data_IF_257807324392
#
_entry.id   IF_257807324392
#
_cell.length_a   1.000
_cell.length_b   1.000
_cell.length_c   1.000
_cell.angle_alpha   90.00
_cell.angle_beta   90.00
_cell.angle_gamma   90.00
#
_symmetry.space_group_name_H-M   'P 1'
#
loop_
_entity.id
_entity.type
_entity.pdbx_description
1 polymer ?
#
# COMPACT_ATOMS: atom_id res chain seq x y z
N UNK A 1 55.53 -60.12 12.86
CA UNK A 1 56.25 -60.45 11.75
C UNK A 1 55.60 -60.83 10.21
N UNK A 2 55.81 -59.97 9.03
CA UNK A 2 55.22 -59.99 7.97
C UNK A 2 55.70 -61.35 6.85
N UNK A 3 54.58 -61.90 6.02
CA UNK A 3 54.77 -62.47 5.05
C UNK A 3 53.63 -63.08 4.30
N UNK A 4 53.72 -62.93 2.34
CA UNK A 4 52.74 -62.70 1.66
C UNK A 4 52.94 -63.64 0.35
N UNK A 5 51.96 -63.39 -0.60
CA UNK A 5 52.41 -63.82 -2.04
C UNK A 5 51.43 -65.62 -2.15
N UNK A 6 50.80 -65.78 -3.24
CA UNK A 6 50.62 -65.02 -4.18
C UNK A 6 48.73 -65.51 -4.70
N UNK A 7 48.43 -64.74 -5.83
CA UNK A 7 47.79 -64.68 -6.70
C UNK A 7 47.31 -66.18 -7.40
N UNK A 8 46.01 -66.41 -8.29
CA UNK A 8 45.41 -65.41 -8.85
C UNK A 8 44.30 -65.69 -9.91
N UNK A 9 43.81 -64.98 -10.84
CA UNK A 9 42.36 -65.09 -11.99
C UNK A 9 41.33 -65.53 -11.35
N UNK A 10 40.07 -65.08 -11.99
CA UNK A 10 39.83 -64.85 -13.41
C UNK A 10 38.75 -63.20 -13.53
N UNK A 11 38.40 -62.79 -14.35
CA UNK A 11 36.94 -62.08 -14.75
C UNK A 11 36.43 -63.16 -16.17
N UNK A 12 35.37 -62.87 -15.96
CA UNK A 12 34.70 -62.17 -16.88
C UNK A 12 33.23 -61.70 -17.07
N UNK A 13 32.95 -60.49 -17.79
CA UNK A 13 31.67 -59.97 -17.37
C UNK A 13 30.56 -60.37 -18.35
N UNK A 14 29.35 -60.35 -17.63
CA UNK A 14 27.86 -60.71 -18.21
C UNK A 14 26.89 -59.81 -17.63
N UNK A 15 26.61 -59.26 -18.65
CA UNK A 15 24.90 -59.10 -18.80
C UNK A 15 24.86 -57.80 -17.83
N UNK A 16 23.90 -56.32 -18.13
CA UNK A 16 22.78 -55.89 -17.19
C UNK A 16 21.43 -56.30 -17.08
N UNK A 17 20.95 -55.94 -16.19
CA UNK A 17 19.33 -55.75 -16.25
C UNK A 17 19.16 -54.77 -15.19
N UNK A 18 19.52 -53.91 -14.74
CA UNK A 18 18.73 -52.68 -13.64
C UNK A 18 17.71 -51.69 -14.62
N UNK A 19 16.49 -52.85 -13.26
CA UNK A 19 14.98 -52.26 -13.83
C UNK A 19 14.32 -50.62 -13.74
N UNK A 20 14.95 -49.84 -14.54
CA UNK A 20 15.17 -48.13 -14.08
C UNK A 20 13.61 -47.78 -14.06
N UNK A 21 12.58 -48.08 -12.99
CA UNK A 21 11.07 -48.00 -12.95
C UNK A 21 11.06 -45.93 -12.84
N UNK A 22 10.84 -45.79 -14.30
CA UNK A 22 10.63 -44.34 -14.57
C UNK A 22 9.14 -44.15 -13.65
N UNK A 23 9.20 -43.73 -12.63
CA UNK A 23 7.71 -43.17 -11.73
C UNK A 23 7.74 -41.75 -12.01
N UNK A 24 7.12 -41.72 -13.50
CA UNK A 24 6.81 -40.46 -14.21
C UNK A 24 5.73 -39.80 -13.66
N UNK A 25 6.29 -38.89 -12.85
CA UNK A 25 5.09 -37.98 -11.62
C UNK A 25 4.91 -36.57 -12.72
N UNK A 26 4.66 -36.96 -13.89
CA UNK A 26 4.30 -35.90 -15.42
C UNK A 26 2.20 -35.28 -14.76
N UNK A 27 2.29 -35.09 -13.21
CA UNK A 27 1.22 -34.48 -12.37
C UNK A 27 1.97 -33.05 -12.93
N UNK A 28 2.24 -32.65 -13.62
CA UNK A 28 2.82 -31.00 -14.07
C UNK A 28 1.76 -30.34 -13.14
N UNK A 29 2.28 -29.99 -11.87
CA UNK A 29 1.86 -29.28 -10.58
C UNK A 29 1.89 -28.02 -12.07
N UNK A 30 0.76 -27.70 -12.13
CA UNK A 30 0.69 -26.21 -12.51
C UNK A 30 0.24 -25.12 -11.27
N UNK A 31 2.17 -24.72 -11.46
CA UNK A 31 1.97 -23.61 -10.41
C UNK A 31 1.05 -22.33 -11.28
N UNK A 32 0.03 -22.41 -10.44
CA UNK A 32 -1.13 -21.14 -10.66
C UNK A 32 -0.11 -20.04 -10.03
N UNK A 33 0.06 -18.79 -10.67
CA UNK A 33 0.61 -17.78 -10.57
C UNK A 33 -0.01 -17.21 -9.62
N UNK A 34 0.12 -17.19 -8.41
CA UNK A 34 -0.56 -17.02 -6.59
C UNK A 34 -0.68 -15.42 -7.18
N UNK A 35 -1.92 -15.15 -6.83
CA UNK A 35 -2.70 -13.60 -6.78
C UNK A 35 -1.44 -12.94 -5.93
N UNK A 36 -0.94 -12.10 -6.48
CA UNK A 36 0.48 -11.38 -6.09
C UNK A 36 -0.22 -10.34 -4.81
N UNK A 37 0.18 -10.84 -3.25
CA UNK A 37 -0.93 -10.39 -2.22
C UNK A 37 -0.41 -8.49 -1.77
N UNK A 38 -1.73 -7.63 -1.90
CA UNK A 38 -1.18 -6.45 -2.06
C UNK A 38 -0.66 -6.07 -0.61
N UNK A 39 0.29 -5.13 -0.61
CA UNK A 39 1.70 -4.66 0.06
C UNK A 39 0.67 -4.20 1.12
N UNK A 40 0.87 -4.26 2.47
CA UNK A 40 0.25 -2.75 2.81
C UNK A 40 0.91 -1.46 3.11
N UNK A 41 0.54 -0.49 2.77
CA UNK A 41 0.94 0.72 2.82
C UNK A 41 1.91 1.21 4.15
N UNK A 42 2.78 1.91 3.52
CA UNK A 42 2.97 2.63 5.02
C UNK A 42 3.39 4.31 4.94
N UNK A 43 2.73 4.60 6.27
CA UNK A 43 2.22 5.99 6.68
C UNK A 43 3.69 6.42 7.17
N UNK A 44 4.48 7.55 6.79
CA UNK A 44 5.61 8.32 6.91
C UNK A 44 5.60 9.52 7.20
N UNK A 45 4.63 10.73 7.27
CA UNK A 45 3.33 11.41 7.39
C UNK A 45 3.50 12.16 8.48
N UNK A 46 2.90 13.64 8.85
CA UNK A 46 2.84 14.28 9.32
C UNK A 46 1.53 14.97 9.64
N UNK A 47 1.37 15.39 8.21
CA UNK A 47 0.78 16.46 8.19
C UNK A 47 -0.73 15.59 7.33
N UNK A 48 -2.07 16.89 7.56
CA UNK A 48 -3.32 16.33 7.30
C UNK A 48 -3.87 15.71 5.83
N UNK A 49 -2.55 16.79 4.78
CA UNK A 49 -2.17 16.16 3.49
C UNK A 49 -1.82 14.69 3.18
N UNK A 50 -0.82 14.49 4.35
CA UNK A 50 -0.54 12.94 3.56
C UNK A 50 -1.13 12.11 4.35
N UNK A 51 -1.80 12.13 5.90
CA UNK A 51 -2.82 11.14 6.28
C UNK A 51 -4.33 10.95 5.73
N UNK A 52 -4.63 11.89 4.57
CA UNK A 52 -5.22 12.02 3.31
C UNK A 52 -5.18 10.73 2.59
N UNK A 53 -3.83 11.45 1.63
CA UNK A 53 -3.19 9.96 0.59
C UNK A 53 -3.35 8.86 1.24
N UNK A 54 -2.42 8.79 2.79
CA UNK A 54 -2.90 7.36 2.79
C UNK A 54 -3.96 6.61 3.12
N UNK A 55 -5.29 7.18 3.61
CA UNK A 55 -6.20 6.76 4.08
C UNK A 55 -7.02 6.44 2.70
N UNK A 56 -6.76 7.11 1.52
CA UNK A 56 -7.28 6.50 0.02
C UNK A 56 -6.32 5.42 -0.27
N UNK A 57 -5.41 5.36 0.31
CA UNK A 57 -3.98 3.43 -0.31
C UNK A 57 -4.84 2.51 0.55
N UNK A 58 -5.13 3.11 1.83
CA UNK A 58 -5.10 2.50 3.13
C UNK A 58 -6.48 1.63 2.50
N UNK A 59 -8.02 2.42 1.89
CA UNK A 59 -8.75 1.57 1.83
C UNK A 59 -8.45 0.88 0.39
N UNK A 60 -8.24 1.26 -0.54
CA UNK A 60 -7.56 0.51 -1.69
C UNK A 60 -7.45 -0.90 -1.33
N UNK A 61 -6.09 -0.71 -0.27
CA UNK A 61 -5.39 -2.30 0.39
C UNK A 61 -6.45 -2.88 0.92
N UNK A 62 -7.17 -2.38 1.69
CA UNK A 62 -8.50 -3.18 2.35
C UNK A 62 -9.67 -3.82 1.55
N UNK A 63 -9.82 -3.06 0.36
CA UNK A 63 -10.71 -3.58 -0.57
C UNK A 63 -10.52 -4.78 -1.78
N UNK A 64 -8.47 -4.65 -1.87
CA UNK A 64 -7.87 -5.90 -2.16
C UNK A 64 -8.25 -6.68 -1.69
N UNK A 65 -7.72 -6.66 -0.46
CA UNK A 65 -7.76 -7.99 1.30
C UNK A 65 -9.21 -8.56 0.87
N UNK A 66 -10.33 -7.54 1.04
CA UNK A 66 -11.86 -8.40 1.23
C UNK A 66 -11.79 -8.97 -0.83
N UNK A 67 -11.48 -8.60 -1.32
CA UNK A 67 -11.74 -9.21 -2.64
C UNK A 67 -10.88 -10.76 -2.77
N UNK A 68 -9.74 -10.77 -2.11
CA UNK A 68 -9.10 -12.07 -1.89
C UNK A 68 -9.81 -13.06 -0.95
N UNK A 69 -10.45 -12.44 -0.23
CA UNK A 69 -11.13 -12.92 0.96
C UNK A 69 -12.56 -13.74 0.24
N UNK A 70 -13.41 -12.84 -0.64
CA UNK A 70 -13.98 -13.84 -1.37
C UNK A 70 -13.72 -14.73 -2.49
N UNK A 71 -12.46 -14.58 -3.19
CA UNK A 71 -12.24 -15.80 -3.74
C UNK A 71 -11.31 -16.81 -2.77
N UNK A 72 -11.88 -17.24 -1.71
CA UNK A 72 -11.84 -18.28 -0.49
C UNK A 72 -9.78 -17.76 -0.27
N UNK A 73 -9.24 -17.15 -0.23
CA UNK A 73 -7.89 -16.62 0.20
C UNK A 73 -8.27 -15.70 1.60
N UNK A 74 -7.30 -16.17 2.63
CA UNK A 74 -7.88 -15.44 4.04
C UNK A 74 -6.58 -14.24 4.03
N UNK A 75 -6.10 -13.32 3.58
CA UNK A 75 -4.40 -12.87 4.11
C UNK A 75 -5.24 -11.85 5.21
N UNK A 76 -4.09 -11.69 5.82
CA UNK A 76 -4.23 -10.98 7.24
C UNK A 76 -4.70 -9.23 6.92
N UNK A 77 -5.33 -8.59 7.29
CA UNK A 77 -5.48 -7.47 6.83
C UNK A 77 -4.61 -6.58 8.32
N UNK A 78 -3.30 -5.89 7.48
CA UNK A 78 -2.57 -5.45 9.05
C UNK A 78 -3.47 -3.89 9.36
N UNK A 79 -3.45 -3.92 10.83
CA UNK A 79 -4.29 -2.34 11.15
C UNK A 79 -3.41 -0.91 10.72
N UNK A 80 -3.95 -0.03 10.58
CA UNK A 80 -3.35 0.70 10.35
C UNK A 80 -2.52 1.69 11.82
N UNK A 81 -2.14 1.44 12.73
CA UNK A 81 -1.30 1.48 13.68
C UNK A 81 0.15 0.74 13.45
N UNK A 82 -0.04 -0.19 12.94
CA UNK A 82 1.20 -1.38 12.08
C UNK A 82 1.15 -0.70 10.86
N UNK A 83 0.37 -0.04 9.82
CA UNK A 83 1.04 0.46 8.79
C UNK A 83 1.70 1.73 8.94
N UNK A 84 1.85 2.32 10.15
CA UNK A 84 2.99 3.61 10.13
C UNK A 84 3.91 3.15 10.82
N UNK A 85 4.98 4.35 10.01
CA UNK A 85 6.81 4.39 10.37
C UNK A 85 6.47 4.64 12.05
N UNK A 86 7.58 3.72 12.58
CA UNK A 86 7.86 3.89 14.23
C UNK A 86 8.21 5.36 14.81
N UNK A 87 8.84 6.60 13.92
CA UNK A 87 9.14 8.10 13.90
C UNK A 87 7.44 8.23 14.12
N UNK A 88 6.82 8.17 12.74
CA UNK A 88 5.61 9.24 13.23
C UNK A 88 4.88 8.33 13.96
N UNK A 89 4.65 7.64 14.31
CA UNK A 89 3.41 6.80 15.66
C UNK A 89 4.14 7.76 16.81
N UNK A 90 5.52 7.51 16.96
CA UNK A 90 5.98 7.73 17.97
C UNK A 90 5.31 9.61 18.48
N UNK A 91 5.86 10.18 17.22
CA UNK A 91 5.63 11.99 17.02
C UNK A 91 4.07 12.43 17.62
N UNK A 92 3.17 11.50 16.60
CA UNK A 92 1.95 11.41 16.68
C UNK A 92 1.26 11.18 18.33
N UNK A 93 1.51 10.00 18.55
CA UNK A 93 0.99 9.55 19.61
C UNK A 93 1.80 10.49 21.04
N UNK A 94 2.98 10.84 21.09
CA UNK A 94 3.80 12.43 21.86
C UNK A 94 2.80 13.88 21.84
N UNK A 95 2.58 14.03 20.13
CA UNK A 95 1.86 15.47 20.24
C UNK A 95 0.58 15.59 19.73
N UNK A 96 0.34 14.84 19.29
CA UNK A 96 -1.28 14.99 19.27
C UNK A 96 -2.59 13.96 20.39
N UNK A 97 -2.02 12.96 20.83
CA UNK A 97 -2.53 12.69 21.67
C UNK A 97 -1.90 11.98 23.35
N UNK A 98 -0.57 13.03 23.45
CA UNK A 98 -0.55 13.02 25.11
C UNK A 98 0.20 11.95 25.46
N UNK A 99 0.63 10.69 25.06
CA UNK A 99 0.58 9.26 25.16
C UNK A 99 1.45 8.61 24.79
N UNK A 100 2.10 7.29 25.09
CA UNK A 100 3.34 6.22 24.78
C UNK A 100 2.55 5.71 23.12
N UNK A 101 3.17 5.58 22.23
CA UNK A 101 2.69 5.13 20.97
C UNK A 101 2.75 3.37 21.05
N UNK A 102 2.95 2.90 22.37
CA UNK A 102 2.04 1.89 22.74
C UNK A 102 0.64 1.15 23.53
N UNK A 103 0.29 2.94 24.39
CA UNK A 103 -1.18 3.09 25.37
C UNK A 103 -2.34 4.09 24.00
N UNK A 104 -1.93 4.12 22.80
CA UNK A 104 -3.18 4.40 21.96
C UNK A 104 -3.18 3.00 20.89
N UNK A 105 -4.87 3.19 21.34
CA UNK A 105 -5.66 1.97 20.73
C UNK A 105 -5.58 1.99 19.35
N UNK A 106 -5.99 1.26 18.80
CA UNK A 106 -6.21 1.16 17.00
C UNK A 106 -7.52 1.85 16.82
N UNK A 107 -8.82 1.95 17.42
CA UNK A 107 -9.72 2.74 17.37
C UNK A 107 -9.07 4.08 17.16
N UNK A 108 -7.98 4.77 18.39
CA UNK A 108 -7.76 6.05 18.20
C UNK A 108 -6.89 6.33 17.32
N UNK A 109 -6.18 5.56 16.68
CA UNK A 109 -5.35 5.95 15.56
C UNK A 109 -6.31 5.92 13.96
N UNK A 110 -7.56 5.22 14.13
CA UNK A 110 -8.52 4.83 12.85
C UNK A 110 -9.12 6.14 12.96
N UNK A 111 -9.52 6.72 14.02
CA UNK A 111 -10.72 7.71 14.28
C UNK A 111 -9.64 9.52 14.05
N UNK A 112 -8.46 9.07 14.06
CA UNK A 112 -7.26 10.56 14.35
C UNK A 112 -7.14 10.29 12.62
N UNK A 113 -6.83 9.17 11.53
CA UNK A 113 -6.96 9.56 10.47
C UNK A 113 -8.17 9.78 9.39
N UNK A 114 -9.33 9.61 10.41
CA UNK A 114 -11.03 9.66 9.59
C UNK A 114 -11.15 11.25 10.39
N UNK A 115 -10.34 12.14 11.29
CA UNK A 115 -10.55 13.47 11.44
C UNK A 115 -9.85 14.02 10.33
N UNK A 116 -8.65 13.76 10.29
CA UNK A 116 -7.80 14.67 9.16
C UNK A 116 -8.06 14.36 7.33
N UNK A 117 -9.45 13.49 7.37
CA UNK A 117 -9.87 13.32 6.29
C UNK A 117 -10.96 13.88 6.14
N UNK A 118 -12.48 13.97 6.95
CA UNK A 118 -13.36 14.42 6.67
C UNK A 118 -12.90 16.13 6.95
N UNK A 119 -11.87 16.75 6.34
CA UNK A 119 -11.81 18.28 6.68
C UNK A 119 -11.90 18.26 5.04
N UNK A 120 -12.59 17.48 4.00
CA UNK A 120 -12.17 17.52 2.67
C UNK A 120 -13.35 17.85 2.48
N UNK A 121 -14.77 17.98 3.30
CA UNK A 121 -16.09 17.84 3.15
C UNK A 121 -15.64 20.24 2.34
N UNK A 122 -15.74 20.07 1.79
CA UNK A 122 -15.77 21.78 1.14
C UNK A 122 -17.59 22.18 1.40
N UNK A 123 -17.98 22.41 2.41
CA UNK A 123 -18.97 23.39 2.50
C UNK A 123 -19.28 24.13 2.05
N UNK A 124 -18.63 24.73 0.51
CA UNK A 124 -19.59 25.76 0.20
C UNK A 124 -19.19 25.28 -1.70
N UNK A 125 -20.49 24.53 -2.39
CA UNK A 125 -20.51 25.59 -3.73
C UNK A 125 -21.20 26.81 -3.14
N UNK A 126 -20.90 27.62 -4.06
CA UNK A 126 -21.20 28.92 -4.66
C UNK A 126 -20.63 30.11 -2.96
N UNK A 127 -19.36 30.81 -3.68
CA UNK A 127 -19.13 31.91 -3.76
C UNK A 127 -18.15 32.46 -2.48
N UNK A 128 -17.08 32.81 -2.44
CA UNK A 128 -16.53 33.88 -2.58
C UNK A 128 -15.15 34.10 -3.71
N UNK A 129 -15.58 34.10 -4.63
CA UNK A 129 -14.68 35.14 -5.94
C UNK A 129 -15.02 36.74 -5.06
N UNK A 130 -13.52 36.86 -4.66
CA UNK A 130 -13.36 37.87 -3.83
C UNK A 130 -13.43 38.85 -5.35
N UNK A 131 -14.83 39.43 -5.58
CA UNK A 131 -14.72 40.58 -6.21
C UNK A 131 -14.18 41.99 -6.10
N UNK A 132 -13.03 42.48 -5.96
CA UNK A 132 -12.30 43.73 -5.71
C UNK A 132 -13.55 44.70 -6.26
N UNK A 133 -13.96 45.62 -5.35
CA UNK A 133 -14.47 46.44 -6.01
C UNK A 133 -13.92 47.18 -6.78
N UNK A 134 -12.69 47.55 -6.99
CA UNK A 134 -12.03 48.61 -7.75
C UNK A 134 -12.26 48.09 -8.99
N UNK A 135 -12.21 46.46 -9.25
CA UNK A 135 -11.98 46.20 -10.56
C UNK A 135 -13.62 46.65 -11.69
N UNK A 136 -14.53 46.44 -11.09
CA UNK A 136 -15.92 46.87 -11.64
C UNK A 136 -15.89 48.58 -11.79
N UNK A 137 -15.27 49.26 -11.11
CA UNK A 137 -15.38 50.52 -11.33
C UNK A 137 -14.47 50.80 -12.70
N UNK A 138 -13.08 50.45 -12.83
CA UNK A 138 -12.60 50.93 -13.71
C UNK A 138 -13.25 50.25 -14.95
N UNK A 139 -13.95 49.24 -15.17
CA UNK A 139 -14.39 49.33 -16.16
C UNK A 139 -15.86 49.70 -16.43
N UNK A 140 -16.10 49.98 -15.35
CA UNK A 140 -17.44 51.00 -15.93
C UNK A 140 -17.55 52.43 -16.08
N UNK A 141 -16.12 53.04 -15.58
CA UNK A 141 -15.62 54.15 -16.66
C UNK A 141 -14.74 54.31 -17.73
N UNK A 142 -14.29 52.95 -18.15
CA UNK A 142 -13.93 52.77 -18.93
C UNK A 142 -14.95 52.44 -20.50
N UNK A 143 -15.77 52.38 -20.04
CA UNK A 143 -17.09 51.65 -20.94
C UNK A 143 -18.01 53.49 -21.15
N UNK A 144 -18.05 54.12 -19.68
CA UNK A 144 -18.60 55.37 -19.71
C UNK A 144 -17.75 56.90 -21.14
N UNK A 145 -16.43 56.59 -20.60
CA UNK A 145 -15.31 57.36 -21.56
C UNK A 145 -15.61 57.33 -23.37
N UNK A 146 -15.94 55.90 -23.79
CA UNK A 146 -16.24 55.82 -25.09
C UNK A 146 -17.05 56.43 -25.66
N UNK A 147 -18.33 56.79 -24.95
CA UNK A 147 -20.16 57.04 -25.62
C UNK A 147 -19.39 58.66 -25.68
N UNK A 148 -19.01 59.28 -24.91
CA UNK A 148 -18.86 60.72 -24.78
C UNK A 148 -17.68 61.77 -25.27
N UNK A 149 -17.65 60.65 -26.71
CA UNK A 149 -16.48 61.32 -27.45
C UNK A 149 -17.35 61.94 -29.15
N UNK A 150 -18.33 62.79 -29.14
CA UNK A 150 -18.81 63.25 -30.86
C UNK A 150 -18.10 63.98 -31.11
N UNK A 151 -17.61 63.87 -32.28
CA UNK A 151 -16.51 64.89 -33.14
C UNK A 151 -17.06 65.89 -33.47
#
# INVERSE_FOLDING_TARGET
MAACVPLPSEQPAVAQAAEDVDMGFDDAVKVLNAPALPHPPTFKGSTKSECRAFIREYQRYTSQIMALQSTGQCPFLMPVGACMDLFSKRRIAMFDFGKSHGDVTEDEWVAWFMEAHDEEAPLCGCADRHQDPRRRQSSESNARQLDENPR
#
